data_IF_642054419310
#
_entry.id   IF_642054419310
#
_cell.length_a   1.000
_cell.length_b   1.000
_cell.length_c   1.000
_cell.angle_alpha   90.00
_cell.angle_beta   90.00
_cell.angle_gamma   90.00
#
_symmetry.space_group_name_H-M   'P 1'
#
loop_
_entity.id
_entity.type
_entity.pdbx_description
1 polymer ?
#
# COMPACT_ATOMS: atom_id res chain seq x y z
N UNK A 1 26.33 -3.34 -14.49
CA UNK A 1 26.27 -2.14 -15.16
C UNK A 1 24.78 -2.38 -15.78
N UNK A 2 24.09 -1.11 -16.00
CA UNK A 2 22.60 -0.91 -16.45
C UNK A 2 23.16 -0.05 -17.48
N UNK A 3 22.55 -0.34 -18.17
CA UNK A 3 22.64 1.23 -19.75
C UNK A 3 20.72 1.15 -20.07
N UNK A 4 20.78 3.20 -19.59
CA UNK A 4 19.54 3.63 -19.68
C UNK A 4 19.99 5.02 -20.80
N UNK A 5 20.11 4.55 -22.17
CA UNK A 5 20.59 5.78 -23.25
C UNK A 5 19.37 6.99 -23.29
N UNK A 6 19.53 8.35 -23.25
CA UNK A 6 18.93 9.37 -23.05
C UNK A 6 18.39 9.73 -24.77
N UNK A 7 19.13 9.17 -25.58
CA UNK A 7 19.02 9.27 -27.30
C UNK A 7 18.95 7.92 -27.83
N UNK A 8 18.10 7.41 -28.63
CA UNK A 8 18.35 5.84 -29.25
C UNK A 8 19.51 5.95 -29.74
N UNK A 9 20.59 5.04 -29.33
CA UNK A 9 21.42 4.44 -29.82
C UNK A 9 21.83 4.79 -31.00
N UNK A 10 21.39 4.33 -31.53
CA UNK A 10 21.80 4.57 -33.38
C UNK A 10 21.64 6.11 -33.80
N UNK A 11 20.70 7.09 -33.02
CA UNK A 11 20.84 8.43 -33.70
C UNK A 11 21.84 8.77 -33.38
N UNK A 12 22.53 8.86 -31.43
CA UNK A 12 23.46 9.57 -31.28
C UNK A 12 24.88 8.80 -31.95
N UNK A 13 25.04 7.53 -32.52
CA UNK A 13 26.06 7.28 -33.50
C UNK A 13 26.12 7.61 -34.24
N UNK A 14 24.90 8.06 -35.03
CA UNK A 14 25.25 8.88 -36.10
C UNK A 14 25.59 10.33 -36.32
N UNK A 15 25.12 11.21 -35.32
CA UNK A 15 26.01 12.14 -34.57
C UNK A 15 27.47 12.35 -33.96
N UNK A 16 27.47 11.36 -33.44
CA UNK A 16 28.77 11.61 -33.31
C UNK A 16 30.28 10.93 -34.03
N UNK A 17 29.57 10.32 -34.89
CA UNK A 17 30.35 10.05 -36.44
C UNK A 17 30.47 11.37 -36.83
N UNK A 18 29.15 11.89 -37.16
CA UNK A 18 28.65 13.12 -38.14
C UNK A 18 29.52 14.34 -37.51
N UNK A 19 30.29 14.19 -36.14
CA UNK A 19 30.84 14.51 -35.37
C UNK A 19 32.51 14.90 -36.12
N UNK A 20 33.13 13.52 -36.03
CA UNK A 20 34.42 13.18 -36.70
C UNK A 20 34.35 13.66 -37.42
N UNK A 21 33.85 13.72 -38.74
CA UNK A 21 34.09 14.48 -40.17
C UNK A 21 34.25 16.27 -40.33
N UNK A 22 33.65 16.68 -39.38
CA UNK A 22 34.23 17.78 -38.73
C UNK A 22 35.51 18.00 -38.51
N UNK A 23 36.53 17.73 -38.92
CA UNK A 23 38.14 17.67 -39.15
C UNK A 23 38.29 19.02 -39.02
N UNK A 24 39.29 18.72 -37.44
CA UNK A 24 39.90 20.21 -37.43
C UNK A 24 41.34 20.68 -37.61
N UNK A 25 41.87 21.84 -37.64
CA UNK A 25 43.26 21.68 -38.29
C UNK A 25 43.98 21.32 -37.05
N UNK A 26 45.07 20.82 -37.16
CA UNK A 26 46.12 19.96 -36.07
C UNK A 26 45.40 18.94 -35.01
N UNK A 27 46.85 18.46 -34.27
CA UNK A 27 46.56 17.02 -33.89
C UNK A 27 45.96 17.43 -32.31
N UNK A 28 46.09 18.76 -32.19
CA UNK A 28 45.97 18.41 -30.48
C UNK A 28 44.50 18.88 -30.26
N UNK A 29 43.98 19.78 -31.20
CA UNK A 29 42.34 19.99 -31.41
C UNK A 29 41.40 18.85 -31.91
N UNK A 30 42.16 17.96 -32.66
CA UNK A 30 41.04 17.20 -32.98
C UNK A 30 41.67 15.75 -32.15
N UNK A 31 42.43 15.63 -31.21
CA UNK A 31 42.52 14.90 -30.08
C UNK A 31 41.20 15.35 -29.04
N UNK A 32 41.29 16.68 -28.79
CA UNK A 32 39.98 16.90 -27.70
C UNK A 32 39.10 16.87 -28.53
N UNK A 33 38.47 17.15 -29.67
CA UNK A 33 37.21 16.61 -30.13
C UNK A 33 36.89 15.02 -30.08
N UNK A 34 37.71 14.26 -30.43
CA UNK A 34 37.69 12.68 -30.38
C UNK A 34 37.23 12.39 -28.67
N UNK A 35 38.33 13.26 -27.70
CA UNK A 35 37.88 12.76 -26.24
C UNK A 35 36.28 13.53 -26.28
N UNK A 36 36.31 14.70 -26.14
CA UNK A 36 34.68 15.20 -26.16
C UNK A 36 33.27 14.59 -26.94
N UNK A 37 33.53 13.64 -28.01
CA UNK A 37 32.84 12.95 -29.18
C UNK A 37 32.81 11.60 -27.72
N UNK A 38 33.74 11.11 -27.11
CA UNK A 38 33.57 9.73 -26.27
C UNK A 38 32.88 9.93 -25.53
N UNK A 39 33.08 11.44 -24.32
CA UNK A 39 32.70 11.40 -23.55
C UNK A 39 31.07 11.71 -23.93
N UNK A 40 30.77 12.09 -24.37
CA UNK A 40 29.14 12.31 -25.18
C UNK A 40 28.37 11.08 -25.08
N UNK A 41 29.21 10.71 -25.81
CA UNK A 41 28.41 9.14 -26.43
C UNK A 41 28.44 8.64 -25.07
N UNK A 42 29.17 8.69 -23.78
CA UNK A 42 29.18 7.45 -22.53
C UNK A 42 28.23 8.38 -21.65
N UNK A 43 27.82 9.65 -21.79
CA UNK A 43 26.70 10.34 -21.16
C UNK A 43 25.71 9.71 -21.62
N UNK A 44 25.82 9.82 -22.80
CA UNK A 44 24.36 8.80 -23.40
C UNK A 44 23.80 8.01 -23.06
N UNK A 45 24.69 7.08 -22.88
CA UNK A 45 24.55 5.66 -22.81
C UNK A 45 24.23 5.04 -21.34
N UNK A 46 24.28 6.16 -20.23
CA UNK A 46 23.51 6.65 -18.72
C UNK A 46 23.90 5.83 -18.31
N UNK A 47 25.25 5.68 -18.01
CA UNK A 47 25.25 4.43 -17.12
C UNK A 47 24.95 3.97 -15.68
N UNK A 48 24.48 2.81 -15.59
CA UNK A 48 23.99 3.26 -14.11
C UNK A 48 24.65 1.77 -12.80
N UNK A 49 24.95 2.00 -11.90
CA UNK A 49 25.08 1.02 -11.49
C UNK A 49 23.59 0.42 -10.75
N UNK A 50 23.43 -0.91 -10.62
CA UNK A 50 22.58 -1.68 -9.95
C UNK A 50 22.80 -1.12 -8.39
N UNK A 51 22.11 -0.51 -8.12
CA UNK A 51 21.70 0.11 -6.48
C UNK A 51 21.51 -1.36 -6.00
N UNK A 52 22.85 -1.37 -4.97
CA UNK A 52 22.21 -2.47 -3.74
C UNK A 52 21.14 -1.86 -3.00
N UNK A 53 20.24 -2.63 -3.01
CA UNK A 53 19.12 -2.41 -2.50
C UNK A 53 19.85 -2.35 -0.75
N UNK A 54 19.84 -1.44 0.17
CA UNK A 54 20.13 -1.87 1.21
C UNK A 54 19.57 -3.20 2.02
N UNK A 55 19.66 -4.29 1.36
CA UNK A 55 18.85 -5.36 2.51
C UNK A 55 19.13 -5.40 3.88
N UNK A 56 18.54 -4.85 4.39
CA UNK A 56 17.84 -4.54 5.48
C UNK A 56 17.33 -5.70 5.30
N UNK A 57 17.87 -6.53 6.25
CA UNK A 57 17.78 -8.00 5.99
C UNK A 57 16.54 -9.04 6.55
N UNK A 58 15.10 -8.19 6.12
CA UNK A 58 14.19 -8.35 5.49
C UNK A 58 13.63 -8.80 4.31
N UNK A 59 13.78 -10.09 3.66
CA UNK A 59 13.54 -10.32 2.46
C UNK A 59 11.91 -9.58 2.23
N UNK A 60 11.68 -9.08 1.58
CA UNK A 60 10.20 -8.05 0.70
C UNK A 60 9.25 -8.80 1.04
N UNK A 61 8.31 -9.18 1.59
CA UNK A 61 7.12 -9.95 1.90
C UNK A 61 6.00 -9.88 0.80
N UNK A 62 6.29 -10.80 -0.80
CA UNK A 62 5.52 -10.43 -1.63
C UNK A 62 3.83 -10.85 -0.88
N UNK A 63 3.32 -9.57 -0.62
CA UNK A 63 1.53 -9.86 0.20
C UNK A 63 1.04 -8.90 -0.34
N UNK A 64 -0.08 -9.19 -0.29
CA UNK A 64 -1.01 -7.87 -0.65
C UNK A 64 -2.39 -8.47 0.86
N UNK A 65 -2.09 -7.05 1.19
CA UNK A 65 -2.92 -7.60 2.38
C UNK A 65 -3.94 -6.31 1.92
N UNK A 66 -5.51 -7.30 2.40
CA UNK A 66 -6.80 -6.36 2.48
C UNK A 66 -7.03 -5.90 3.28
N UNK A 67 -7.38 -4.62 4.06
CA UNK A 67 -8.08 -4.13 5.03
C UNK A 67 -9.99 -4.03 4.34
N UNK A 68 -10.75 -5.19 5.22
CA UNK A 68 -12.07 -4.69 5.42
C UNK A 68 -12.46 -3.67 6.39
N UNK A 69 -13.29 -2.74 6.64
CA UNK A 69 -13.40 -1.91 7.51
C UNK A 69 -14.70 -1.49 7.84
N UNK A 70 -15.41 -2.19 8.70
CA UNK A 70 -16.64 -1.57 9.11
C UNK A 70 -16.84 -0.09 9.97
N UNK A 71 -16.99 1.09 9.39
CA UNK A 71 -17.07 2.59 9.89
C UNK A 71 -18.63 2.30 10.01
N UNK A 72 -19.41 2.00 10.42
CA UNK A 72 -20.63 2.02 10.77
C UNK A 72 -20.82 2.71 12.29
N UNK A 73 -21.94 3.56 12.56
CA UNK A 73 -22.15 3.71 13.80
C UNK A 73 -21.78 3.63 14.99
N UNK A 74 -21.99 1.97 14.94
CA UNK A 74 -21.70 0.92 15.69
C UNK A 74 -20.27 0.82 16.31
N UNK A 75 -19.34 1.33 15.45
CA UNK A 75 -17.67 1.08 16.14
C UNK A 75 -17.73 2.58 16.83
N UNK A 76 -18.49 3.49 16.64
CA UNK A 76 -17.75 4.59 17.74
C UNK A 76 -18.10 4.38 19.19
N UNK A 77 -19.19 2.47 19.42
CA UNK A 77 -19.14 2.30 20.68
C UNK A 77 -17.98 2.69 21.47
N UNK A 78 -18.20 2.87 22.51
CA UNK A 78 -17.08 3.10 24.13
C UNK A 78 -16.98 2.54 25.16
N UNK A 79 -16.83 1.35 24.05
CA UNK A 79 -16.15 -0.58 24.65
C UNK A 79 -14.98 -0.98 24.87
N UNK A 80 -14.40 -0.68 23.85
CA UNK A 80 -12.98 -0.88 23.51
C UNK A 80 -12.05 -0.81 24.17
N UNK A 81 -11.38 -0.97 25.02
CA UNK A 81 -9.95 -0.80 26.25
C UNK A 81 -10.76 -0.41 27.44
N UNK A 82 -11.71 -0.46 27.62
CA UNK A 82 -12.45 -0.11 28.69
C UNK A 82 -13.13 1.68 28.54
N UNK A 83 -12.82 2.84 27.82
CA UNK A 83 -13.92 3.50 27.28
C UNK A 83 -13.37 3.97 26.02
N UNK A 84 -12.49 3.53 25.28
CA UNK A 84 -12.12 3.53 24.10
C UNK A 84 -13.25 3.80 22.79
N UNK A 85 -13.14 4.07 22.00
CA UNK A 85 -14.03 3.97 20.37
C UNK A 85 -13.34 2.74 20.07
N UNK A 86 -14.40 1.42 19.70
CA UNK A 86 -13.89 0.22 18.39
C UNK A 86 -13.17 1.20 16.92
N UNK A 87 -13.09 1.82 16.24
CA UNK A 87 -12.37 2.65 15.91
C UNK A 87 -10.90 2.94 16.11
N UNK A 88 -11.17 3.32 17.22
CA UNK A 88 -9.59 3.22 18.04
C UNK A 88 -8.74 2.42 17.95
N UNK A 89 -9.34 1.40 18.19
CA UNK A 89 -8.72 -0.37 18.45
C UNK A 89 -8.56 -0.86 16.77
N UNK A 90 -9.23 -0.57 15.54
CA UNK A 90 -8.96 -0.66 14.39
C UNK A 90 -8.11 0.00 13.94
N UNK A 91 -7.66 1.33 14.12
CA UNK A 91 -6.97 2.08 13.70
C UNK A 91 -5.31 1.70 14.50
N UNK A 92 -5.03 0.95 15.48
CA UNK A 92 -4.25 0.65 16.20
C UNK A 92 -3.76 -0.66 15.47
N UNK A 93 -4.74 -2.18 15.22
CA UNK A 93 -4.46 -2.88 15.03
C UNK A 93 -4.13 -2.89 13.32
N UNK A 94 -4.82 -2.13 12.69
CA UNK A 94 -4.43 -2.08 11.40
C UNK A 94 -2.75 -1.30 11.50
N UNK A 95 -3.08 -0.40 11.94
CA UNK A 95 -0.74 0.71 11.98
C UNK A 95 0.08 -0.40 12.51
N UNK A 96 -0.63 -1.64 13.27
CA UNK A 96 0.37 -3.01 14.04
C UNK A 96 0.83 -3.40 12.91
N UNK A 97 -0.18 -3.71 12.09
CA UNK A 97 -0.23 -4.78 10.95
C UNK A 97 1.18 -4.57 9.89
N UNK A 98 0.70 -3.00 9.67
CA UNK A 98 0.83 -2.56 8.49
C UNK A 98 2.83 -2.86 8.83
N UNK A 99 2.99 -2.49 10.28
CA UNK A 99 4.34 -2.26 11.01
C UNK A 99 5.20 -3.57 10.78
N UNK A 100 3.91 -4.61 11.17
CA UNK A 100 4.47 -5.88 11.17
C UNK A 100 5.11 -6.63 9.69
N UNK A 101 4.46 -6.12 8.71
CA UNK A 101 5.02 -6.78 7.43
C UNK A 101 5.24 -5.96 6.62
N UNK A 102 6.70 -5.93 6.83
CA UNK A 102 7.25 -4.75 5.81
C UNK A 102 7.55 -5.02 4.27
N UNK A 103 7.58 -4.26 3.23
CA UNK A 103 7.47 -4.79 1.73
C UNK A 103 6.08 -5.03 1.72
N UNK A 104 4.99 -5.54 2.49
CA UNK A 104 3.58 -6.06 2.21
C UNK A 104 2.87 -4.63 1.38
N UNK A 105 1.62 -5.38 0.48
CA UNK A 105 1.24 -3.91 -0.11
C UNK A 105 -0.17 -4.10 0.46
N UNK A 106 -0.94 -3.13 0.75
CA UNK A 106 -1.89 -3.07 1.49
C UNK A 106 -3.16 -2.57 0.58
N UNK A 107 -4.51 -2.55 0.87
CA UNK A 107 -5.39 -1.88 -0.03
C UNK A 107 -6.41 -1.69 1.93
N UNK A 108 -7.07 -1.30 1.50
CA UNK A 108 -8.38 -0.40 2.42
C UNK A 108 -9.72 -0.48 1.69
N UNK A 109 -10.77 -1.20 2.17
CA UNK A 109 -12.08 -0.77 1.70
C UNK A 109 -12.82 -0.62 3.20
N UNK A 110 -13.44 0.19 2.99
CA UNK A 110 -14.62 0.63 4.22
C UNK A 110 -16.01 0.50 3.61
N UNK A 111 -16.92 0.16 4.66
CA UNK A 111 -17.88 -0.11 4.98
C UNK A 111 -18.98 0.69 5.82
N UNK A 112 -19.99 1.19 5.45
CA UNK A 112 -21.37 1.72 5.88
C UNK A 112 -22.81 1.15 5.38
N UNK A 113 -23.07 2.25 4.78
CA UNK A 113 -24.72 1.94 3.93
C UNK A 113 -24.47 1.20 2.65
N UNK A 114 -23.05 1.73 2.23
CA UNK A 114 -22.04 1.05 0.73
C UNK A 114 -20.64 0.72 1.18
N UNK A 115 -19.99 0.04 0.36
CA UNK A 115 -18.99 -0.28 0.34
C UNK A 115 -17.58 0.31 -0.70
N UNK A 116 -16.61 1.46 0.22
CA UNK A 116 -16.24 1.90 -0.63
C UNK A 116 -14.14 1.64 -0.89
N UNK A 117 -13.54 1.89 -1.82
CA UNK A 117 -12.24 1.31 -1.96
C UNK A 117 -11.38 2.94 -1.45
N UNK A 118 -11.16 3.00 -0.13
CA UNK A 118 -10.63 3.75 0.07
C UNK A 118 -9.29 4.17 -0.23
N UNK A 119 -8.10 2.70 0.12
CA UNK A 119 -7.40 3.17 -1.15
C UNK A 119 -7.04 1.39 -1.36
N UNK A 120 -6.55 1.95 -3.00
CA UNK A 120 -6.07 0.93 -3.23
C UNK A 120 -4.66 0.29 -3.11
N UNK A 121 -4.21 -0.97 -3.51
CA UNK A 121 -2.95 -1.59 -2.99
C UNK A 121 -1.87 -0.75 -3.10
N UNK A 122 -0.64 -0.29 -2.30
CA UNK A 122 -0.09 0.11 -2.35
C UNK A 122 0.62 0.00 -1.25
N UNK A 123 1.81 -0.13 -1.32
CA UNK A 123 3.29 -0.12 -0.30
C UNK A 123 3.97 0.97 0.70
N UNK A 124 3.01 2.05 0.26
CA UNK A 124 2.99 3.52 1.62
C UNK A 124 1.99 3.33 2.66
N UNK A 125 3.15 2.19 3.61
CA UNK A 125 2.46 2.68 4.74
C UNK A 125 2.04 3.46 5.98
N UNK A 126 2.75 5.12 5.35
CA UNK A 126 1.92 6.04 6.05
C UNK A 126 0.40 6.25 5.24
N UNK A 127 0.49 6.29 4.21
CA UNK A 127 -1.02 6.47 3.41
C UNK A 127 -2.41 5.57 4.19
N UNK A 128 -1.66 4.17 3.91
CA UNK A 128 -2.47 3.02 4.86
C UNK A 128 -3.28 3.45 6.14
N UNK A 129 -2.03 4.17 7.19
CA UNK A 129 -2.26 3.99 8.31
C UNK A 129 -3.15 5.62 8.25
N UNK A 130 -2.86 6.61 7.48
CA UNK A 130 -3.80 7.73 7.38
C UNK A 130 -5.22 7.69 6.91
N UNK A 131 -5.40 6.60 5.99
CA UNK A 131 -6.36 6.27 5.39
C UNK A 131 -7.24 5.93 6.52
N UNK A 132 -7.10 4.74 7.22
CA UNK A 132 -7.89 3.98 8.27
C UNK A 132 -8.04 5.39 9.25
N UNK A 133 -7.05 5.91 9.66
CA UNK A 133 -6.89 6.58 11.01
C UNK A 133 -8.63 7.83 10.88
N UNK A 134 -8.86 8.08 9.29
CA UNK A 134 -9.40 9.26 9.08
C UNK A 134 -11.01 8.53 8.77
N UNK A 135 -11.27 7.40 9.19
CA UNK A 135 -12.27 6.25 8.59
C UNK A 135 -13.37 7.09 10.17
N UNK A 136 -14.55 7.15 9.96
CA UNK A 136 -15.06 7.83 10.71
C UNK A 136 -16.94 7.25 10.40
N UNK A 137 -17.97 7.52 10.74
CA UNK A 137 -19.54 7.09 10.52
C UNK A 137 -19.69 8.01 9.92
N UNK A 138 -21.12 7.96 8.99
CA UNK A 138 -21.80 9.04 8.66
C UNK A 138 -22.58 9.11 9.85
N UNK A 139 -22.91 10.89 9.67
CA UNK A 139 -24.21 11.27 10.85
C UNK A 139 -25.48 10.42 11.24
N UNK A 140 -25.82 9.81 12.07
CA UNK A 140 -27.40 8.93 12.16
C UNK A 140 -28.38 9.39 11.29
N UNK A 141 -28.64 10.46 11.12
CA UNK A 141 -29.90 10.73 9.82
C UNK A 141 -29.32 10.11 8.89
N UNK A 142 -28.56 9.70 8.49
CA UNK A 142 -28.25 9.62 6.86
C UNK A 142 -27.98 7.73 7.40
N UNK A 143 -27.30 6.91 8.89
CA UNK A 143 -27.21 6.30 9.05
C UNK A 143 -28.48 4.79 7.98
N UNK A 144 -28.32 3.84 7.45
CA UNK A 144 -29.44 2.78 7.66
C UNK A 144 -29.47 1.68 8.20
N UNK A 145 -28.84 1.12 8.86
CA UNK A 145 -28.32 0.11 9.72
C UNK A 145 -27.31 -0.79 9.14
N UNK A 146 -26.46 -1.44 10.29
CA UNK A 146 -25.32 -2.12 9.50
C UNK A 146 -25.56 -3.43 8.82
N UNK A 147 -24.78 -3.91 8.03
CA UNK A 147 -24.55 -4.78 7.04
C UNK A 147 -23.46 -5.23 6.78
N UNK A 148 -23.08 -6.60 7.39
CA UNK A 148 -21.61 -7.21 7.02
C UNK A 148 -21.51 -7.80 5.33
N UNK A 149 -23.19 -7.68 4.91
CA UNK A 149 -23.06 -8.03 3.14
C UNK A 149 -22.69 -6.75 2.61
N UNK A 150 -22.67 -6.09 2.74
CA UNK A 150 -22.54 -4.34 2.26
C UNK A 150 -21.10 -4.95 1.23
N UNK A 151 -19.93 -5.27 2.07
CA UNK A 151 -18.65 -4.79 1.48
C UNK A 151 -18.29 -6.45 0.23
N UNK A 152 -19.10 -7.26 0.42
CA UNK A 152 -18.76 -8.87 0.04
C UNK A 152 -18.10 -8.59 -1.83
N UNK A 153 -19.72 -8.12 -2.30
CA UNK A 153 -18.95 -7.89 -4.06
C UNK A 153 -17.29 -7.23 -4.00
N UNK A 154 -17.11 -6.02 -3.47
CA UNK A 154 -16.25 -5.26 -3.43
C UNK A 154 -14.65 -6.12 -2.96
N UNK A 155 -15.20 -6.68 -1.88
CA UNK A 155 -14.22 -7.30 -1.07
C UNK A 155 -13.45 -8.70 -2.45
N UNK A 156 -14.41 -9.50 -2.64
CA UNK A 156 -14.08 -10.62 -3.59
C UNK A 156 -13.86 -10.32 -4.84
N UNK A 157 -13.94 -9.06 -5.21
CA UNK A 157 -13.80 -8.48 -6.45
C UNK A 157 -11.89 -7.91 -6.41
N UNK A 158 -12.10 -7.03 -5.44
CA UNK A 158 -10.33 -7.04 -4.83
C UNK A 158 -9.65 -7.70 -4.45
N UNK A 159 -10.24 -8.96 -3.48
CA UNK A 159 -8.94 -10.31 -3.71
C UNK A 159 -8.83 -10.98 -4.46
N UNK A 160 -10.17 -11.24 -5.45
CA UNK A 160 -9.60 -11.74 -7.35
C UNK A 160 -8.48 -11.01 -7.97
N UNK A 161 -8.33 -10.09 -7.92
CA UNK A 161 -7.34 -9.22 -8.75
C UNK A 161 -5.91 -8.95 -7.86
N UNK A 162 -6.32 -9.50 -6.53
CA UNK A 162 -4.86 -9.39 -6.24
C UNK A 162 -4.29 -10.91 -6.16
N UNK A 163 -4.63 -11.83 -6.23
CA UNK A 163 -4.62 -13.45 -6.73
C UNK A 163 -4.28 -13.41 -8.40
N UNK A 164 -4.91 -12.93 -9.30
CA UNK A 164 -4.85 -13.07 -10.41
C UNK A 164 -3.41 -12.40 -11.16
N UNK A 165 -3.03 -11.29 -10.26
CA UNK A 165 -1.52 -10.97 -10.11
C UNK A 165 -0.29 -12.06 -10.10
N UNK A 166 -0.74 -13.26 -9.12
CA UNK A 166 0.01 -14.54 -9.36
C UNK A 166 1.39 -14.29 -8.71
N UNK A 167 1.78 -13.77 -8.24
CA UNK A 167 2.91 -13.00 -7.86
C UNK A 167 3.39 -12.60 -6.06
N UNK A 168 1.88 -13.07 -5.49
CA UNK A 168 2.20 -13.37 -4.10
C UNK A 168 0.85 -13.55 -3.11
N UNK A 169 1.66 -13.57 -2.34
CA UNK A 169 0.08 -14.25 -0.80
C UNK A 169 -0.76 -13.29 -0.99
N UNK A 170 -2.16 -13.50 -0.24
CA UNK A 170 -3.41 -12.85 -0.19
C UNK A 170 -4.13 -13.17 1.06
N UNK A 171 -3.48 -11.85 1.96
CA UNK A 171 -3.94 -12.10 3.37
C UNK A 171 -5.24 -10.69 3.65
N UNK A 172 -6.63 -11.47 4.12
CA UNK A 172 -7.84 -10.52 4.62
C UNK A 172 -7.85 -9.81 6.17
N UNK A 173 -7.64 -9.29 6.24
CA UNK A 173 -8.20 -8.72 8.04
C UNK A 173 -9.41 -8.21 7.53
N UNK A 174 -10.71 -8.61 8.29
CA UNK A 174 -11.89 -8.22 8.16
C UNK A 174 -11.97 -7.28 9.83
N UNK A 175 -12.35 -6.19 9.63
CA UNK A 175 -12.37 -5.61 11.05
C UNK A 175 -13.66 -5.01 11.50
N UNK A 176 -14.69 -5.74 12.53
CA UNK A 176 -16.09 -5.11 12.38
C UNK A 176 -16.55 -5.66 13.92
N UNK A 177 -17.69 -5.46 14.79
CA UNK A 177 -18.39 -5.81 15.47
C UNK A 177 -19.34 -6.53 15.42
N UNK A 178 -19.63 -6.84 13.70
CA UNK A 178 -20.72 -8.19 13.37
C UNK A 178 -21.91 -8.14 13.33
N UNK A 179 -22.80 -6.81 13.95
CA UNK A 179 -23.70 -6.29 14.18
C UNK A 179 -24.31 -6.13 12.58
N UNK A 180 -26.22 -6.85 12.52
CA UNK A 180 -26.70 -6.34 11.53
C UNK A 180 -27.57 -6.11 12.03
N UNK A 181 -28.20 -4.31 11.58
CA UNK A 181 -29.47 -3.67 11.97
C UNK A 181 -30.28 -3.35 10.56
N UNK A 182 -29.78 -3.73 9.52
CA UNK A 182 -30.72 -3.63 8.22
C UNK A 182 -31.45 -4.25 8.41
N UNK A 183 -31.85 -5.71 8.98
CA UNK A 183 -32.89 -5.99 8.96
C UNK A 183 -32.55 -7.34 8.11
N UNK A 184 -31.57 -7.53 7.43
CA UNK A 184 -31.40 -8.73 6.81
C UNK A 184 -30.60 -9.51 7.13
N UNK A 185 -30.28 -11.04 6.29
CA UNK A 185 -29.20 -11.97 7.54
C UNK A 185 -27.81 -11.97 6.60
N UNK A 186 -26.83 -12.72 7.52
CA UNK A 186 -25.48 -12.89 7.24
C UNK A 186 -25.17 -13.80 6.23
N UNK A 187 -25.44 -13.22 4.48
CA UNK A 187 -24.91 -14.26 3.30
C UNK A 187 -23.73 -15.03 3.70
N UNK A 188 -23.57 -15.63 2.62
CA UNK A 188 -22.19 -16.92 2.72
C UNK A 188 -21.00 -16.34 1.88
N UNK A 189 -19.74 -16.57 2.73
CA UNK A 189 -18.85 -15.59 2.42
C UNK A 189 -17.56 -16.85 1.79
N UNK A 190 -18.21 -17.82 1.60
CA UNK A 190 -17.25 -19.42 0.69
C UNK A 190 -16.81 -18.93 -0.76
N UNK A 191 -17.43 -18.15 -1.16
CA UNK A 191 -16.90 -17.83 -2.46
C UNK A 191 -15.69 -16.64 -2.55
N UNK A 192 -15.21 -16.40 -1.19
CA UNK A 192 -14.20 -15.47 -0.87
C UNK A 192 -12.49 -16.07 -0.59
N UNK A 193 -13.11 -17.58 -0.29
CA UNK A 193 -12.17 -18.60 0.46
C UNK A 193 -11.16 -18.95 -0.82
N UNK A 194 -11.47 -18.78 -1.58
CA UNK A 194 -10.39 -19.36 -3.05
C UNK A 194 -9.65 -18.45 -3.06
N UNK A 195 -9.41 -17.03 -2.94
CA UNK A 195 -8.62 -15.91 -2.90
C UNK A 195 -7.88 -15.33 -1.76
N UNK A 196 -7.72 -16.38 -0.59
CA UNK A 196 -7.31 -16.02 0.87
C UNK A 196 -6.18 -16.94 1.15
N UNK A 197 -5.37 -16.58 1.10
CA UNK A 197 -4.29 -17.24 1.78
C UNK A 197 -4.05 -17.70 3.50
N UNK A 198 -4.12 -16.48 3.95
CA UNK A 198 -4.23 -16.14 5.51
C UNK A 198 -4.61 -14.93 5.63
N UNK A 199 -4.83 -14.71 7.48
CA UNK A 199 -5.86 -13.64 7.76
C UNK A 199 -6.74 -13.58 8.63
N UNK A 200 -7.23 -13.17 9.50
CA UNK A 200 -8.49 -12.93 10.10
C UNK A 200 -9.61 -12.62 10.46
N UNK A 201 -10.93 -12.60 10.54
CA UNK A 201 -11.74 -11.60 11.16
C UNK A 201 -11.66 -11.01 12.73
N UNK A 202 -11.26 -10.18 12.86
CA UNK A 202 -11.52 -9.38 14.15
C UNK A 202 -12.42 -8.73 14.03
N UNK A 203 -12.76 -8.96 15.18
CA UNK A 203 -14.19 -8.77 16.81
C UNK A 203 -13.88 -8.06 17.52
N UNK A 204 -14.56 -6.47 17.32
CA UNK A 204 -14.59 -5.18 18.56
C UNK A 204 -15.57 -5.43 19.18
N UNK A 205 -15.35 -4.47 20.59
CA UNK A 205 -17.03 -4.27 21.01
C UNK A 205 -16.93 -5.46 22.31
N UNK A 206 -17.96 -5.29 23.27
CA UNK A 206 -18.10 -6.47 24.44
C UNK A 206 -19.49 -6.56 24.15
N UNK A 207 -19.90 -7.95 24.97
CA UNK A 207 -21.13 -9.01 25.45
C UNK A 207 -22.40 -7.96 25.75
N UNK A 208 -21.57 -6.69 26.93
CA UNK A 208 -22.42 -5.49 27.64
C UNK A 208 -22.69 -4.64 26.79
N UNK A 209 -21.81 -4.35 25.75
CA UNK A 209 -21.93 -3.10 24.61
C UNK A 209 -21.70 -1.85 25.08
N UNK A 210 -21.51 -0.97 24.26
CA UNK A 210 -21.56 0.62 24.69
C UNK A 210 -22.42 1.06 24.04
N UNK A 211 -22.00 2.51 24.78
CA UNK A 211 -22.52 4.04 24.25
C UNK A 211 -22.26 4.41 23.03
N UNK A 212 -22.78 4.58 22.16
CA UNK A 212 -22.37 5.37 20.57
C UNK A 212 -21.98 7.20 20.87
N UNK A 213 -21.17 7.13 20.58
CA UNK A 213 -21.20 9.00 20.65
C UNK A 213 -21.15 9.62 19.42
N UNK A 214 -21.19 10.56 18.36
CA UNK A 214 -21.03 11.20 17.08
C UNK A 214 -20.35 12.78 17.46
N UNK A 215 -19.66 13.10 16.77
CA UNK A 215 -19.20 14.68 16.47
C UNK A 215 -20.32 15.16 16.32
N UNK A 216 -20.55 15.87 16.84
CA UNK A 216 -22.14 16.86 16.14
C UNK A 216 -21.33 17.96 15.05
N UNK A 217 -21.58 18.34 13.94
CA UNK A 217 -21.12 19.39 12.92
C UNK A 217 -21.73 20.97 13.59
N UNK A 218 -22.14 20.98 15.11
CA UNK A 218 -23.07 22.79 15.14
C UNK A 218 -22.54 22.27 16.79
N UNK A 219 -21.64 21.48 17.19
CA UNK A 219 -21.22 21.81 18.61
C UNK A 219 -19.73 20.94 18.82
N UNK A 220 -18.41 21.56 19.57
CA UNK A 220 -17.21 20.92 20.34
C UNK A 220 -17.53 19.84 20.96
N UNK A 221 -18.88 19.61 21.10
CA UNK A 221 -18.80 18.09 22.13
C UNK A 221 -19.64 17.15 21.49
N UNK A 222 -19.38 15.99 21.33
CA UNK A 222 -20.26 14.51 20.90
C UNK A 222 -21.25 14.24 21.39
N UNK A 223 -22.34 14.63 20.52
CA UNK A 223 -23.61 13.67 21.05
C UNK A 223 -23.57 12.16 21.03
N UNK A 224 -24.75 11.61 22.20
CA UNK A 224 -25.20 10.41 22.46
C UNK A 224 -25.86 9.81 21.02
N UNK A 225 -25.85 8.81 20.64
CA UNK A 225 -26.80 8.41 19.64
C UNK A 225 -27.82 7.77 20.30
N UNK A 226 -29.25 8.08 20.03
CA UNK A 226 -30.46 8.02 20.38
C UNK A 226 -31.12 6.88 20.05
N UNK A 227 -31.60 5.68 20.99
CA UNK A 227 -32.53 5.03 20.47
C UNK A 227 -34.13 5.21 20.64
N UNK A 228 -34.52 5.71 19.84
CA UNK A 228 -36.61 6.01 19.92
C UNK A 228 -37.17 5.34 19.69
N UNK A 229 -37.17 3.49 19.30
CA UNK A 229 -37.69 2.11 19.46
C UNK A 229 -38.84 2.11 20.47
N UNK A 230 -38.89 2.73 21.06
CA UNK A 230 -39.89 2.60 22.67
C UNK A 230 -40.56 4.24 22.41
N UNK A 231 -40.52 5.01 21.55
CA UNK A 231 -40.82 6.47 21.65
C UNK A 231 -40.45 7.18 22.66
N UNK A 232 -39.50 6.31 23.59
CA UNK A 232 -38.27 7.49 24.91
C UNK A 232 -37.11 7.52 24.24
N UNK A 233 -36.77 8.77 24.01
CA UNK A 233 -34.88 9.10 23.80
C UNK A 233 -34.39 8.07 24.92
N UNK A 234 -33.65 7.27 24.75
CA UNK A 234 -32.50 6.26 25.67
C UNK A 234 -31.66 6.43 24.84
N UNK A 235 -30.27 6.58 25.41
CA UNK A 235 -28.47 5.97 24.82
C UNK A 235 -28.82 4.51 24.03
N UNK A 236 -28.23 4.63 22.84
CA UNK A 236 -28.61 3.27 22.01
C UNK A 236 -27.35 2.95 22.40
N UNK A 237 -27.54 1.21 22.26
CA UNK A 237 -25.91 0.72 22.57
C UNK A 237 -25.87 -0.33 22.06
N UNK A 238 -24.51 -0.64 20.86
CA UNK A 238 -24.17 -1.61 20.54
C UNK A 238 -23.37 -2.65 21.11
N UNK A 239 -23.28 -3.28 20.64
CA UNK A 239 -23.13 -4.94 21.05
C UNK A 239 -22.38 -5.76 19.94
N UNK A 240 -21.23 -6.23 20.30
CA UNK A 240 -20.73 -7.05 19.47
C UNK A 240 -21.48 -8.69 18.88
N UNK A 241 -21.61 -8.73 17.89
CA UNK A 241 -22.33 -10.08 17.49
C UNK A 241 -20.98 -11.24 16.63
N UNK A 242 -20.44 -12.14 17.80
CA UNK A 242 -19.46 -12.90 17.63
C UNK A 242 -20.21 -13.98 16.59
N UNK A 243 -21.35 -14.53 16.86
CA UNK A 243 -21.96 -15.62 16.03
C UNK A 243 -21.53 -14.69 14.52
N UNK A 244 -21.84 -13.96 14.29
CA UNK A 244 -21.80 -13.52 12.79
C UNK A 244 -19.96 -13.80 12.55
N UNK A 245 -19.51 -13.27 13.04
CA UNK A 245 -18.22 -12.80 12.85
C UNK A 245 -17.31 -14.14 13.07
N UNK A 246 -18.04 -15.11 13.89
CA UNK A 246 -17.28 -16.82 13.80
C UNK A 246 -17.82 -17.23 12.18
N UNK A 247 -19.17 -16.99 11.61
CA UNK A 247 -19.28 -17.69 11.15
C UNK A 247 -18.81 -17.10 9.66
N UNK A 248 -18.68 -16.01 9.49
CA UNK A 248 -17.66 -14.97 8.34
C UNK A 248 -16.50 -15.49 8.28
N UNK A 249 -15.99 -15.83 9.73
CA UNK A 249 -14.36 -16.45 9.45
C UNK A 249 -14.14 -18.05 8.89
N UNK A 250 -15.04 -18.81 9.39
CA UNK A 250 -15.56 -20.15 8.87
C UNK A 250 -15.71 -20.18 7.42
N UNK A 251 -16.78 -19.30 6.85
CA UNK A 251 -16.86 -19.53 5.21
C UNK A 251 -15.55 -19.09 4.85
N UNK A 252 -15.04 -18.05 4.83
CA UNK A 252 -14.07 -17.70 5.08
C UNK A 252 -12.53 -18.48 4.77
N UNK A 253 -12.56 -19.33 5.49
CA UNK A 253 -11.24 -20.14 6.16
C UNK A 253 -10.24 -19.95 6.49
N UNK A 254 -10.31 -18.54 7.45
CA UNK A 254 -9.80 -17.80 8.50
C UNK A 254 -9.91 -17.57 9.52
N UNK A 255 -8.86 -17.38 10.44
CA UNK A 255 -9.14 -17.30 12.31
C UNK A 255 -10.34 -16.07 12.63
N UNK A 256 -10.99 -16.27 13.65
CA UNK A 256 -11.73 -15.68 14.19
C UNK A 256 -10.87 -15.05 15.47
N UNK A 257 -10.88 -13.64 15.78
CA UNK A 257 -9.65 -13.16 16.87
C UNK A 257 -11.00 -11.98 17.61
N UNK A 258 -11.22 -11.97 18.92
CA UNK A 258 -11.81 -11.23 19.35
C UNK A 258 -10.90 -10.33 20.10
N UNK A 259 -10.71 -9.33 19.53
CA UNK A 259 -9.42 -8.22 20.10
C UNK A 259 -9.44 -7.43 21.73
N UNK A 260 -8.84 -8.31 22.20
CA UNK A 260 -8.96 -7.31 23.51
C UNK A 260 -7.06 -6.71 23.94
N UNK A 261 -6.28 -6.66 22.82
CA UNK A 261 -5.35 -6.11 22.67
C UNK A 261 -4.28 -6.14 21.41
N UNK A 262 -3.53 -5.15 20.74
CA UNK A 262 -2.89 -5.01 19.56
C UNK A 262 -2.44 -6.53 19.63
N UNK A 263 -1.66 -7.19 19.99
CA UNK A 263 -1.15 -8.57 20.10
C UNK A 263 -1.94 -9.78 20.05
N UNK A 264 -3.26 -9.58 19.63
CA UNK A 264 -3.67 -11.05 19.80
C UNK A 264 -3.75 -11.28 17.93
N UNK A 265 -3.39 -10.45 17.47
CA UNK A 265 -3.05 -10.84 15.89
C UNK A 265 -1.79 -11.31 15.56
N UNK A 266 -0.86 -11.46 16.54
CA UNK A 266 0.33 -11.85 16.67
C UNK A 266 0.96 -13.24 15.84
N UNK A 267 -0.32 -14.45 15.86
CA UNK A 267 -0.06 -15.57 15.68
C UNK A 267 -0.13 -15.82 14.13
N UNK A 268 -1.22 -15.12 13.92
CA UNK A 268 -1.73 -14.80 12.18
C UNK A 268 -0.91 -14.49 11.44
N UNK A 269 0.00 -13.04 12.12
CA UNK A 269 1.07 -12.66 11.49
C UNK A 269 1.96 -13.03 11.09
N UNK A 270 2.53 -14.41 11.81
CA UNK A 270 3.39 -15.03 11.64
C UNK A 270 2.96 -16.63 10.60
N UNK A 271 2.20 -16.85 10.65
CA UNK A 271 1.69 -17.69 9.80
C UNK A 271 1.50 -17.06 8.06
N UNK A 272 1.06 -15.77 8.57
CA UNK A 272 0.77 -14.49 6.69
C UNK A 272 2.74 -14.63 6.49
N UNK A 273 3.34 -14.43 7.21
CA UNK A 273 4.86 -14.40 6.84
C UNK A 273 5.51 -15.69 6.61
N UNK A 274 5.02 -17.02 7.05
CA UNK A 274 5.52 -18.01 6.38
C UNK A 274 5.03 -18.24 5.46
N UNK A 275 3.80 -18.56 5.47
CA UNK A 275 3.28 -18.58 3.60
C UNK A 275 4.35 -17.69 2.75
N UNK A 276 4.41 -16.24 3.36
CA UNK A 276 4.69 -15.47 2.06
C UNK A 276 6.21 -16.41 2.14
N UNK A 277 7.24 -16.43 2.94
CA UNK A 277 8.87 -17.10 2.75
C UNK A 277 8.68 -18.46 2.08
N UNK A 278 7.68 -19.23 1.91
CA UNK A 278 7.47 -19.86 1.29
C UNK A 278 7.75 -20.81 -0.20
N UNK A 279 7.38 -19.40 -0.67
CA UNK A 279 7.30 -18.73 -1.90
C UNK A 279 8.84 -18.32 -2.52
N UNK A 280 8.88 -17.72 -1.39
CA UNK A 280 10.55 -16.40 -2.07
C UNK A 280 11.56 -18.25 -2.26
N UNK A 281 11.78 -19.13 -1.79
CA UNK A 281 12.45 -20.39 -1.93
C UNK A 281 11.96 -21.01 -3.54
N UNK A 282 11.46 -20.61 -4.22
CA UNK A 282 11.20 -21.63 -5.28
C UNK A 282 11.18 -20.70 -6.25
N UNK A 283 11.37 -19.35 -6.46
CA UNK A 283 11.02 -18.30 -7.06
C UNK A 283 12.81 -17.55 -7.22
N UNK A 284 13.73 -18.36 -7.13
CA UNK A 284 15.33 -17.84 -7.66
C UNK A 284 15.38 -18.73 -9.25
N UNK A 285 14.71 -18.38 -9.72
CA UNK A 285 15.20 -18.59 -11.52
C UNK A 285 15.20 -17.35 -11.89
N UNK A 286 16.42 -16.74 -12.10
CA UNK A 286 16.85 -15.95 -12.38
C UNK A 286 16.65 -15.48 -14.26
N UNK A 287 15.45 -14.51 -14.33
CA UNK A 287 14.86 -13.98 -15.54
C UNK A 287 15.53 -13.22 -15.61
N UNK A 288 16.36 -12.40 -16.47
CA UNK A 288 17.35 -12.18 -17.00
C UNK A 288 17.12 -10.65 -18.15
N UNK A 289 15.48 -10.55 -17.40
CA UNK A 289 14.73 -9.13 -18.98
C UNK A 289 14.36 -8.52 -18.40
N UNK A 290 14.30 -8.19 -16.50
CA UNK A 290 13.52 -6.89 -16.04
C UNK A 290 13.99 -6.81 -14.67
N UNK A 291 15.04 -6.23 -15.72
CA UNK A 291 16.30 -5.28 -14.23
C UNK A 291 15.44 -3.82 -13.88
N UNK A 292 14.76 -4.01 -12.73
CA UNK A 292 13.93 -3.31 -12.01
C UNK A 292 14.98 -1.64 -11.97
N UNK A 293 14.41 -0.72 -12.57
CA UNK A 293 15.51 0.66 -12.89
C UNK A 293 15.03 1.29 -11.05
N UNK A 294 14.33 0.74 -11.04
CA UNK A 294 14.05 1.28 -9.23
C UNK A 294 15.19 1.25 -8.59
N UNK A 295 16.14 2.39 -7.40
CA UNK A 295 17.40 2.16 -7.07
C UNK A 295 18.83 2.02 -7.90
N UNK A 296 18.61 1.88 -9.18
CA UNK A 296 19.96 2.12 -9.61
C UNK A 296 20.62 3.81 -9.23
N UNK A 297 21.57 3.67 -9.13
CA UNK A 297 22.52 4.72 -8.43
C UNK A 297 22.84 5.77 -9.82
N UNK A 298 22.76 6.64 -10.75
CA UNK A 298 23.35 6.92 -12.38
C UNK A 298 24.11 7.68 -11.66
N UNK A 299 25.72 7.55 -12.60
CA UNK A 299 27.09 7.62 -12.71
C UNK A 299 27.50 8.74 -13.62
N UNK A 300 26.60 8.32 -14.41
CA UNK A 300 26.96 9.71 -15.94
C UNK A 300 27.05 10.87 -15.43
N UNK A 301 27.39 11.55 -14.19
CA UNK A 301 28.29 12.75 -13.63
C UNK A 301 29.52 13.03 -13.90
N UNK A 302 29.94 11.71 -13.46
CA UNK A 302 31.79 11.27 -13.57
C UNK A 302 31.88 11.59 -15.16
N UNK A 303 31.43 11.84 -16.30
CA UNK A 303 31.81 11.53 -17.78
C UNK A 303 31.11 13.01 -18.15
N UNK A 304 29.95 13.59 -17.38
CA UNK A 304 29.70 15.42 -17.56
C UNK A 304 30.34 16.46 -17.09
N UNK A 305 31.26 16.03 -16.27
CA UNK A 305 31.99 17.19 -15.28
C UNK A 305 33.20 17.32 -16.38
N UNK A 306 34.19 16.17 -17.15
CA UNK A 306 34.83 16.32 -17.41
C UNK A 306 34.45 17.10 -19.25
N UNK A 307 33.13 16.45 -19.61
CA UNK A 307 32.78 16.70 -21.06
C UNK A 307 32.46 18.60 -20.58
N UNK A 308 31.90 19.06 -19.79
CA UNK A 308 31.88 20.38 -19.51
C UNK A 308 32.95 20.89 -19.33
N UNK A 309 33.65 20.75 -18.47
CA UNK A 309 35.30 21.30 -18.41
C UNK A 309 36.40 21.45 -19.79
N UNK A 310 35.60 20.17 -20.74
CA UNK A 310 36.49 20.40 -22.18
C UNK A 310 35.76 21.30 -22.87
N UNK A 311 34.59 21.00 -22.78
CA UNK A 311 33.71 22.18 -23.82
C UNK A 311 34.32 23.70 -23.09
N UNK A 312 34.09 23.95 -21.89
CA UNK A 312 34.29 25.45 -21.51
C UNK A 312 35.75 26.08 -21.98
N UNK A 313 36.49 24.37 -21.99
CA UNK A 313 38.33 25.21 -22.25
C UNK A 313 38.43 25.17 -23.67
N UNK A 314 36.95 24.65 -24.88
CA UNK A 314 37.37 25.01 -26.39
C UNK A 314 36.90 26.16 -26.50
N UNK A 315 35.71 26.64 -25.86
CA UNK A 315 34.87 27.89 -25.48
C UNK A 315 36.22 29.25 -25.32
N UNK A 316 36.53 29.24 -24.18
CA UNK A 316 37.52 29.38 -24.14
C UNK A 316 38.98 30.08 -24.93
N UNK A 317 39.35 28.90 -25.42
CA UNK A 317 40.22 28.86 -27.02
C UNK A 317 39.71 29.89 -28.16
N UNK A 318 38.40 29.45 -28.15
CA UNK A 318 37.83 30.19 -29.39
C UNK A 318 37.67 31.50 -29.56
N UNK A 319 37.30 32.22 -28.08
CA UNK A 319 36.97 33.41 -27.80
C UNK A 319 38.68 34.24 -27.73
N UNK A 320 39.92 33.82 -27.08
CA UNK A 320 41.39 34.54 -27.14
C UNK A 320 41.54 34.13 -28.82
N UNK A 321 40.81 33.46 -29.77
CA UNK A 321 41.77 33.16 -30.91
C UNK A 321 40.75 34.45 -31.72
N UNK A 322 39.75 35.17 -31.52
CA UNK A 322 39.58 35.88 -31.93
C UNK A 322 39.35 37.62 -31.60
N UNK A 323 40.54 37.83 -30.79
CA UNK A 323 41.06 38.91 -30.67
C UNK A 323 42.19 38.91 -30.81
#
# INVERSE_FOLDING_TARGET
MIFNPIIPIWLMSVLCVGMLFLKRKGVWPYIRQILIVILLFLVNLRPMFPGERENTGEAELNVYVLFVVDDTISMVAQDYNGKEERLAGVSADCAYIVDSLPGAKFSVISFHNSATLASPFTDNADHIKGCVESLYPLEDFYARGSSLNTPKDMMIATLKRAKEKGDGKVALFFLSDGEITDGSRLDTYKDAAAYIDGGAVIGYGTSEGGNMYLQSPYDDKPEVVEDWSDYSAKPAVSKIDEGNLKKLAGDMGIEYIHTSNIKSVDAVLEDVKNAAASQTTTAVKFDSENVDMEGAKDIYYYFAIPLLLLILYEAFLWIRRKE
#
